data_IF_135837610820
#
_entry.id   IF_135837610820
#
_cell.length_a   1.000
_cell.length_b   1.000
_cell.length_c   1.000
_cell.angle_alpha   90.00
_cell.angle_beta   90.00
_cell.angle_gamma   90.00
#
_symmetry.space_group_name_H-M   'P 1'
#
loop_
_entity.id
_entity.type
_entity.pdbx_description
1 polymer ?
#
# COMPACT_ATOMS: atom_id res chain seq x y z
N UNK A 1 -0.94 14.68 -2.56
CA UNK A 1 -1.06 13.54 -1.40
C UNK A 1 -0.91 12.45 -2.71
N UNK A 2 0.13 11.37 -2.19
CA UNK A 2 -0.06 10.26 -3.01
C UNK A 2 -0.66 9.11 -2.24
N UNK A 3 -1.68 8.02 -2.77
CA UNK A 3 -2.05 7.01 -1.99
C UNK A 3 -1.59 5.49 -3.41
N UNK A 4 -1.00 4.68 -2.61
CA UNK A 4 -0.95 3.60 -3.13
C UNK A 4 -2.01 2.29 -2.29
N UNK A 5 -2.63 1.94 -3.18
CA UNK A 5 -3.89 0.74 -3.22
C UNK A 5 -3.48 -0.45 -3.72
N UNK A 6 -2.89 -1.22 -3.29
CA UNK A 6 -2.60 -2.62 -3.60
C UNK A 6 -3.13 -3.45 -2.64
N UNK A 7 -4.10 -3.92 -3.15
CA UNK A 7 -5.24 -5.34 -2.29
C UNK A 7 -5.43 -6.29 -2.98
N UNK A 8 -5.78 -7.24 -1.82
CA UNK A 8 -6.29 -8.69 -2.21
C UNK A 8 -7.99 -8.57 -2.52
N UNK A 9 -8.38 -8.60 -1.02
CA UNK A 9 -9.77 -8.16 -0.48
C UNK A 9 -9.84 -6.86 -1.02
N UNK A 10 -11.26 -6.71 -2.05
CA UNK A 10 -11.58 -5.97 -2.62
C UNK A 10 -13.10 -5.06 -1.99
N UNK A 11 -13.34 -5.73 -0.72
CA UNK A 11 -13.88 -4.85 -0.08
C UNK A 11 -14.35 -3.30 0.24
N UNK A 12 -15.36 -2.48 -0.01
CA UNK A 12 -14.93 -1.48 -0.12
C UNK A 12 -13.65 -0.55 -0.71
N UNK A 13 -13.14 -0.96 -1.51
CA UNK A 13 -11.76 -0.48 -2.03
C UNK A 13 -12.06 0.94 -2.83
N UNK A 14 -13.10 0.47 -3.50
CA UNK A 14 -13.78 1.55 -4.62
C UNK A 14 -14.57 2.95 -4.21
N UNK A 15 -15.37 2.66 -2.79
CA UNK A 15 -15.32 3.75 -2.18
C UNK A 15 -14.34 4.27 -1.53
N UNK A 16 -13.32 3.73 -0.79
CA UNK A 16 -12.42 4.42 0.00
C UNK A 16 -11.77 4.95 -1.12
N UNK A 17 -11.33 4.84 -2.50
CA UNK A 17 -10.47 5.34 -3.75
C UNK A 17 -10.93 6.81 -3.93
N UNK A 18 -12.50 6.60 -3.70
CA UNK A 18 -12.85 8.05 -4.48
C UNK A 18 -12.97 9.10 -3.43
N UNK A 19 -13.62 8.27 -2.24
CA UNK A 19 -13.02 9.45 -0.90
C UNK A 19 -11.71 10.06 -0.67
N UNK A 20 -10.88 9.09 -0.90
CA UNK A 20 -9.52 9.78 -1.08
C UNK A 20 -9.18 10.93 -2.08
N UNK A 21 -9.73 10.21 -3.40
CA UNK A 21 -9.85 11.33 -4.81
C UNK A 21 -10.26 12.42 -4.05
N UNK A 22 -11.54 12.61 -3.50
CA UNK A 22 -12.29 13.65 -3.39
C UNK A 22 -11.61 15.15 -2.21
N UNK A 23 -10.45 13.75 -1.59
CA UNK A 23 -9.96 14.31 -0.69
C UNK A 23 -8.25 15.02 -1.03
N UNK A 24 -8.10 15.33 -2.36
CA UNK A 24 -7.02 15.34 -3.14
C UNK A 24 -5.60 14.10 -3.14
N UNK A 25 -6.15 13.28 -3.00
CA UNK A 25 -5.24 11.92 -3.11
C UNK A 25 -4.98 11.55 -4.70
N UNK A 26 -3.95 11.53 -4.97
CA UNK A 26 -3.49 11.06 -6.58
C UNK A 26 -2.98 9.55 -6.16
N UNK A 27 -3.98 8.60 -6.92
CA UNK A 27 -4.20 6.97 -6.85
C UNK A 27 -3.32 6.31 -7.57
N UNK A 28 -2.68 5.81 -6.71
CA UNK A 28 -1.51 4.80 -8.02
C UNK A 28 -2.05 3.25 -7.32
N UNK A 29 -2.09 1.68 -8.55
CA UNK A 29 -2.38 1.30 -7.90
C UNK A 29 -1.75 0.38 -8.82
N UNK A 30 -1.80 -1.32 -8.46
CA UNK A 30 -1.23 -2.75 -8.84
C UNK A 30 -2.18 -3.19 -10.07
N UNK A 31 -2.19 -3.84 -11.07
CA UNK A 31 -2.83 -4.69 -11.84
C UNK A 31 -4.38 -5.16 -11.78
N UNK A 32 -4.19 -5.90 -10.47
CA UNK A 32 -6.24 -6.06 -9.76
C UNK A 32 -6.52 -5.62 -9.30
N UNK A 33 -5.75 -4.15 -8.72
CA UNK A 33 -6.79 -3.61 -7.79
C UNK A 33 -7.25 -2.31 -8.92
N UNK A 34 -5.92 -2.07 -9.70
CA UNK A 34 -6.41 -1.11 -10.82
C UNK A 34 -7.71 -1.04 -11.63
N UNK A 35 -7.81 -2.94 -12.01
CA UNK A 35 -8.62 -3.40 -13.06
C UNK A 35 -10.47 -2.99 -11.94
N UNK A 36 -10.54 -3.44 -10.40
CA UNK A 36 -11.29 -3.33 -9.86
C UNK A 36 -11.94 -1.71 -9.66
N UNK A 37 -11.06 -1.27 -9.50
CA UNK A 37 -10.91 0.71 -9.75
C UNK A 37 -11.81 1.76 -11.43
N UNK A 38 -11.61 0.53 -12.45
CA UNK A 38 -11.75 1.36 -13.54
C UNK A 38 -12.91 1.94 -13.52
N UNK A 39 -14.46 1.07 -13.28
CA UNK A 39 -15.41 1.44 -13.44
C UNK A 39 -15.90 2.79 -12.52
N UNK A 40 -14.64 3.23 -11.55
CA UNK A 40 -15.49 3.67 -10.15
C UNK A 40 -15.38 5.39 -10.89
N UNK A 41 -14.70 5.99 -11.90
CA UNK A 41 -14.53 7.27 -12.61
C UNK A 41 -13.34 7.53 -11.83
N UNK A 42 -12.85 7.03 -11.11
CA UNK A 42 -11.65 7.62 -10.08
C UNK A 42 -10.13 7.37 -11.16
N UNK A 43 -9.67 8.68 -11.38
CA UNK A 43 -8.56 8.85 -11.73
C UNK A 43 -7.41 7.66 -11.24
N UNK A 44 -6.67 6.39 -11.47
CA UNK A 44 -5.93 5.85 -10.93
C UNK A 44 -5.32 5.21 -11.96
N UNK A 45 -3.91 5.93 -11.96
CA UNK A 45 -2.20 5.38 -12.24
C UNK A 45 -1.71 4.34 -11.74
N UNK A 46 -0.93 3.49 -12.77
CA UNK A 46 -0.30 2.49 -12.41
C UNK A 46 0.96 2.79 -11.46
N UNK A 47 1.67 1.90 -10.42
CA UNK A 47 2.69 1.93 -9.73
C UNK A 47 3.97 2.34 -10.78
N UNK A 48 4.15 1.74 -11.87
CA UNK A 48 4.83 1.96 -12.90
C UNK A 48 5.15 3.21 -13.08
N UNK A 49 4.05 3.91 -12.92
CA UNK A 49 3.99 5.76 -13.49
C UNK A 49 5.21 5.96 -12.11
N UNK A 50 5.16 5.38 -11.15
CA UNK A 50 6.05 6.01 -10.39
C UNK A 50 7.36 5.70 -10.18
N UNK A 51 7.54 4.60 -10.54
CA UNK A 51 8.83 3.64 -10.80
C UNK A 51 9.70 4.37 -12.25
N UNK A 52 8.82 4.74 -13.04
CA UNK A 52 9.28 4.93 -14.49
C UNK A 52 10.14 3.54 -15.15
N UNK A 53 10.18 2.43 -14.51
CA UNK A 53 10.46 1.12 -14.63
C UNK A 53 9.30 0.05 -15.36
N UNK A 54 9.84 -0.73 -16.42
CA UNK A 54 8.54 -1.60 -17.04
C UNK A 54 8.18 -2.87 -16.01
N UNK A 55 7.17 -3.20 -16.29
CA UNK A 55 7.19 -4.55 -15.65
C UNK A 55 6.98 -5.93 -15.76
N UNK A 56 8.48 -6.61 -15.24
CA UNK A 56 9.02 -7.59 -15.67
C UNK A 56 8.88 -8.66 -14.99
N UNK A 57 9.17 -9.92 -15.00
CA UNK A 57 8.60 -11.08 -14.23
C UNK A 57 7.50 -11.11 -13.58
N UNK A 58 6.41 -10.67 -14.61
CA UNK A 58 5.22 -11.38 -14.55
C UNK A 58 4.85 -10.12 -12.73
N UNK A 59 5.80 -8.98 -12.70
CA UNK A 59 5.36 -8.13 -11.61
C UNK A 59 5.87 -8.04 -10.47
N UNK A 60 6.63 -9.43 -10.18
CA UNK A 60 7.35 -9.68 -9.13
C UNK A 60 8.19 -8.56 -8.13
N UNK A 61 8.55 -7.83 -8.91
CA UNK A 61 9.23 -7.34 -8.73
C UNK A 61 8.88 -5.53 -8.67
N UNK A 62 7.68 -5.32 -9.07
CA UNK A 62 7.01 -3.78 -9.60
C UNK A 62 6.91 -2.72 -8.71
N UNK A 63 6.83 -3.36 -7.17
CA UNK A 63 7.01 -1.77 -6.21
C UNK A 63 8.28 -2.39 -5.36
N UNK A 64 9.43 -3.11 -5.48
CA UNK A 64 10.59 -2.86 -4.95
C UNK A 64 11.58 -2.16 -5.56
N UNK A 65 11.42 -1.11 -5.54
CA UNK A 65 12.04 0.66 -6.28
C UNK A 65 12.06 1.50 -5.28
N UNK A 66 13.28 2.23 -4.84
CA UNK A 66 13.75 3.40 -4.76
C UNK A 66 12.55 4.55 -4.83
N UNK A 67 11.75 4.50 -5.99
CA UNK A 67 11.25 5.50 -6.34
C UNK A 67 9.88 5.24 -5.08
N UNK A 68 9.27 4.16 -5.05
CA UNK A 68 8.46 3.59 -4.13
C UNK A 68 8.74 3.81 -2.42
N UNK A 69 9.81 2.97 -2.11
CA UNK A 69 10.45 3.17 -0.89
C UNK A 69 11.00 4.15 -0.44
N UNK A 70 11.75 4.86 -1.17
CA UNK A 70 12.43 6.30 -0.12
C UNK A 70 11.01 7.15 -0.59
N UNK A 71 9.89 7.02 -1.10
CA UNK A 71 8.87 8.14 -0.58
C UNK A 71 8.39 8.04 0.51
N UNK A 72 8.12 6.61 0.81
CA UNK A 72 7.45 5.53 2.06
C UNK A 72 8.30 5.82 3.23
N UNK A 73 9.68 5.93 2.95
CA UNK A 73 10.96 5.31 4.12
C UNK A 73 11.53 6.73 4.71
N UNK A 74 11.34 8.29 3.72
CA UNK A 74 12.18 9.37 4.27
C UNK A 74 11.18 10.25 5.28
N UNK A 75 12.33 10.48 6.22
CA UNK A 75 12.10 10.48 7.45
C UNK A 75 11.89 12.49 7.42
N UNK A 76 10.57 12.66 7.46
CA UNK A 76 10.22 14.37 6.59
C UNK A 76 10.82 15.27 7.47
N UNK A 77 10.77 14.86 8.73
CA UNK A 77 11.76 15.84 9.56
C UNK A 77 13.02 16.14 9.64
N UNK A 78 13.68 15.33 8.94
CA UNK A 78 15.04 15.20 8.81
C UNK A 78 15.53 16.14 7.16
N UNK A 79 16.19 17.05 7.32
CA UNK A 79 15.91 18.12 6.12
C UNK A 79 17.08 17.07 4.71
N UNK A 80 18.13 16.48 5.45
CA UNK A 80 19.24 15.41 4.60
C UNK A 80 18.79 14.75 3.79
N UNK A 81 17.38 13.57 4.50
CA UNK A 81 16.63 12.36 3.68
C UNK A 81 15.16 13.62 2.43
N UNK A 82 15.09 15.02 3.34
CA UNK A 82 14.46 15.70 2.33
C UNK A 82 14.87 16.30 0.80
N UNK A 83 16.41 16.49 1.16
CA UNK A 83 17.51 16.95 0.09
C UNK A 83 17.57 15.80 -0.86
N UNK A 84 17.55 14.48 -0.32
CA UNK A 84 18.19 13.73 -0.93
C UNK A 84 16.87 12.81 -2.16
N UNK A 85 15.72 13.01 -1.40
CA UNK A 85 14.52 12.53 -2.16
C UNK A 85 14.35 13.81 -3.31
N UNK A 86 14.79 14.85 -3.03
CA UNK A 86 14.78 16.08 -4.50
C UNK A 86 15.57 15.32 -5.22
N UNK A 87 17.21 15.52 -4.56
CA UNK A 87 18.00 15.07 -5.70
C UNK A 87 17.54 13.89 -6.77
N UNK A 88 17.41 13.17 -6.50
CA UNK A 88 16.84 11.77 -6.69
C UNK A 88 15.23 11.68 -7.47
N UNK A 89 14.83 12.72 -7.80
CA UNK A 89 13.18 12.97 -7.95
C UNK A 89 12.36 12.56 -7.73
N UNK A 90 12.70 11.73 -6.35
CA UNK A 90 12.04 10.93 -5.31
C UNK A 90 10.65 11.81 -4.86
N UNK A 91 8.92 11.60 -4.93
CA UNK A 91 8.47 12.39 -4.19
C UNK A 91 7.32 11.50 -3.27
N UNK A 92 6.66 11.84 -1.81
CA UNK A 92 6.92 11.32 -1.08
C UNK A 92 5.05 10.83 -1.42
N UNK A 93 4.91 9.31 -0.48
CA UNK A 93 3.93 8.89 -0.48
C UNK A 93 3.00 9.05 0.50
N UNK A 94 1.84 9.23 1.22
CA UNK A 94 1.63 9.20 2.28
C UNK A 94 0.21 8.72 2.68
N UNK A 95 0.00 7.54 2.07
CA UNK A 95 -1.00 6.50 2.00
C UNK A 95 -0.44 5.31 1.67
N UNK A 96 -0.52 3.94 2.00
CA UNK A 96 -0.30 2.95 1.97
C UNK A 96 -1.65 2.16 1.89
N UNK A 97 -3.19 1.43 1.55
CA UNK A 97 -3.85 0.28 1.54
C UNK A 97 -3.38 -0.53 0.65
N UNK A 98 -2.75 -1.66 1.36
CA UNK A 98 -2.50 -3.25 0.98
C UNK A 98 -2.64 -3.47 2.53
N UNK A 99 -3.97 -5.02 1.74
CA UNK A 99 -4.10 -6.38 2.49
C UNK A 99 -3.60 -7.77 1.51
N UNK A 100 -3.32 -8.56 2.31
CA UNK A 100 -2.40 -9.46 1.88
C UNK A 100 -3.43 -10.98 1.89
N UNK A 101 -3.46 -11.51 0.28
CA UNK A 101 -4.00 -12.93 0.42
C UNK A 101 -3.89 -13.48 1.27
N UNK A 102 -4.64 -14.31 2.08
CA UNK A 102 -4.66 -15.26 2.92
C UNK A 102 -3.69 -16.56 2.84
N UNK A 103 -2.48 -16.15 2.40
CA UNK A 103 -1.88 -17.54 1.90
C UNK A 103 -1.97 -18.95 2.50
N UNK A 104 -2.70 -19.06 3.81
CA UNK A 104 -3.04 -19.94 4.79
C UNK A 104 -4.59 -20.45 3.92
N UNK A 105 -5.23 -19.36 3.13
CA UNK A 105 -6.65 -19.98 2.47
C UNK A 105 -6.27 -20.52 0.79
N UNK A 106 -4.70 -20.10 0.30
CA UNK A 106 -4.52 -21.33 -0.79
C UNK A 106 -3.76 -22.18 -0.43
N UNK A 107 -3.05 -22.04 0.65
CA UNK A 107 -2.00 -23.73 1.11
C UNK A 107 -3.32 -24.62 1.34
N UNK A 108 -4.34 -24.04 2.30
CA UNK A 108 -5.34 -25.09 2.35
C UNK A 108 -6.07 -25.34 1.66
N UNK A 109 -6.31 -25.32 0.33
CA UNK A 109 -7.25 -25.95 -0.96
C UNK A 109 -6.78 -27.09 -1.34
N UNK A 110 -7.59 -28.34 -1.40
CA UNK A 110 -7.87 -29.80 -1.71
C UNK A 110 -6.71 -29.43 -3.05
N UNK A 111 -5.39 -30.16 -3.53
CA UNK A 111 -4.97 -30.42 -4.88
C UNK A 111 -3.85 -29.49 -5.00
N UNK A 112 -3.88 -28.20 -4.14
CA UNK A 112 -2.92 -26.90 -4.24
C UNK A 112 -1.13 -27.78 -4.62
N UNK A 113 -0.63 -27.27 -5.48
CA UNK A 113 0.62 -27.69 -5.82
C UNK A 113 1.45 -26.80 -4.97
N UNK A 114 2.99 -26.77 -5.18
CA UNK A 114 4.02 -26.49 -4.53
C UNK A 114 4.13 -24.87 -5.45
N UNK A 115 3.80 -25.33 -6.68
CA UNK A 115 4.32 -24.36 -7.90
C UNK A 115 3.36 -23.21 -7.36
N UNK A 116 1.98 -23.83 -7.33
CA UNK A 116 0.69 -22.81 -6.88
C UNK A 116 0.80 -22.00 -5.27
N UNK A 117 1.35 -22.28 -4.35
CA UNK A 117 1.59 -21.73 -3.02
C UNK A 117 2.63 -20.97 -3.52
N UNK A 118 4.19 -21.29 -4.39
CA UNK A 118 5.24 -20.27 -4.13
C UNK A 118 4.82 -19.14 -4.82
N UNK A 119 3.97 -19.17 -6.11
CA UNK A 119 3.57 -18.31 -6.74
C UNK A 119 2.50 -16.57 -6.09
N UNK A 120 2.14 -17.89 -4.58
CA UNK A 120 0.92 -16.84 -4.26
C UNK A 120 2.03 -16.10 -2.68
N UNK A 121 3.20 -16.47 -2.40
CA UNK A 121 3.94 -15.88 -1.43
C UNK A 121 4.26 -14.57 -2.33
N UNK A 122 3.55 -13.49 -1.67
CA UNK A 122 3.94 -12.25 -2.09
C UNK A 122 5.02 -11.21 -0.52
N UNK A 123 5.84 -10.69 -2.16
CA UNK A 123 6.82 -10.30 -1.09
C UNK A 123 7.11 -8.58 -1.15
N UNK A 124 6.22 -8.10 -2.04
CA UNK A 124 6.33 -6.79 -2.75
C UNK A 124 5.27 -6.16 -1.38
N UNK A 125 3.83 -6.87 -1.39
CA UNK A 125 2.41 -6.45 0.01
C UNK A 125 3.52 -6.46 0.96
N UNK A 126 4.13 -7.24 1.89
CA UNK A 126 4.53 -7.04 3.19
C UNK A 126 5.73 -6.35 3.65
N UNK A 127 6.40 -6.54 2.30
CA UNK A 127 7.80 -4.70 2.34
C UNK A 127 7.02 -3.67 2.56
N UNK A 128 5.94 -2.99 1.68
CA UNK A 128 5.35 -2.10 1.58
C UNK A 128 5.01 -1.54 2.72
N UNK A 129 3.78 -2.28 3.37
CA UNK A 129 3.54 -2.63 4.88
C UNK A 129 4.29 -2.23 5.92
N UNK A 130 5.44 -2.85 6.05
CA UNK A 130 6.30 -2.52 6.98
C UNK A 130 7.31 -1.34 6.56
N UNK A 131 7.33 -0.79 5.73
CA UNK A 131 7.64 0.33 4.92
C UNK A 131 6.73 1.27 5.53
N UNK A 132 6.24 1.64 5.01
CA UNK A 132 4.48 2.39 5.94
C UNK A 132 4.59 2.61 7.16
N UNK A 133 4.34 0.94 7.85
CA UNK A 133 4.39 0.75 9.15
C UNK A 133 5.22 1.72 10.12
N UNK A 134 6.48 1.39 9.78
CA UNK A 134 7.88 1.94 10.13
C UNK A 134 7.86 3.01 10.33
N UNK A 135 7.71 3.90 9.26
CA UNK A 135 7.24 5.63 9.10
C UNK A 135 5.78 6.35 9.23
N UNK A 136 5.11 5.69 9.89
CA UNK A 136 3.88 6.10 10.64
C UNK A 136 3.78 7.16 11.02
N UNK A 137 4.65 7.82 11.61
CA UNK A 137 4.52 9.48 12.32
C UNK A 137 4.19 10.62 10.80
N UNK A 138 4.67 9.74 9.36
CA UNK A 138 4.45 10.51 8.36
C UNK A 138 3.67 9.68 7.03
N UNK A 139 3.62 8.51 7.44
CA UNK A 139 2.75 7.56 6.63
C UNK A 139 1.37 6.70 6.78
N UNK A 140 0.24 6.98 6.17
CA UNK A 140 -1.26 5.70 6.63
C UNK A 140 -0.86 4.33 6.03
N UNK A 141 -0.55 3.43 6.98
CA UNK A 141 -0.85 2.47 6.66
C UNK A 141 -2.17 1.96 6.53
N UNK A 142 -2.75 1.22 6.10
CA UNK A 142 -4.06 0.33 6.09
C UNK A 142 -4.02 -1.08 5.37
N UNK A 143 -4.58 -1.93 6.54
CA UNK A 143 -4.30 -3.51 5.70
C UNK A 143 -5.54 -4.27 5.94
N UNK A 144 -6.71 -3.40 6.17
CA UNK A 144 -8.17 -3.92 7.00
C UNK A 144 -8.99 -3.22 6.00
N UNK A 145 -9.78 -3.52 5.41
CA UNK A 145 -11.18 -2.90 4.97
C UNK A 145 -12.20 -1.99 5.77
N UNK A 146 -12.08 -2.76 7.30
CA UNK A 146 -12.41 -2.33 8.31
C UNK A 146 -12.46 -0.75 8.42
N UNK A 147 -11.06 -0.76 8.35
CA UNK A 147 -10.53 0.49 8.71
C UNK A 147 -10.87 1.97 7.80
N UNK A 148 -10.80 2.11 6.63
CA UNK A 148 -11.55 2.60 5.49
C UNK A 148 -12.19 4.15 6.28
N UNK A 149 -13.35 3.46 6.45
CA UNK A 149 -14.47 4.66 6.87
C UNK A 149 -13.58 5.56 7.94
N UNK A 150 -13.20 4.70 9.05
CA UNK A 150 -12.59 5.75 10.00
C UNK A 150 -11.49 6.30 9.41
N UNK A 151 -10.83 6.00 8.61
CA UNK A 151 -9.26 6.41 8.30
C UNK A 151 -10.28 7.97 7.07
N UNK A 152 -11.03 7.44 6.27
CA UNK A 152 -12.05 9.11 5.65
C UNK A 152 -12.40 9.71 6.77
N UNK A 153 -12.61 9.23 7.54
CA UNK A 153 -13.55 10.21 8.60
C UNK A 153 -12.54 11.43 8.76
N UNK A 154 -11.49 10.48 9.92
CA UNK A 154 -10.24 11.67 10.07
C UNK A 154 -9.65 12.32 9.04
N UNK A 155 -9.51 11.35 8.09
CA UNK A 155 -8.94 12.89 6.97
C UNK A 155 -9.78 13.92 6.77
N UNK A 156 -10.81 13.74 6.44
CA UNK A 156 -12.05 14.76 6.52
C UNK A 156 -12.26 15.82 7.29
N UNK A 157 -12.10 15.82 8.13
CA UNK A 157 -11.19 16.32 9.70
C UNK A 157 -10.08 16.86 9.86
N UNK A 158 -8.88 16.91 9.09
CA UNK A 158 -7.87 17.48 8.65
C UNK A 158 -6.41 16.26 8.75
N UNK A 159 -6.76 15.48 9.95
CA UNK A 159 -5.44 14.55 9.77
C UNK A 159 -6.03 13.62 10.73
N UNK A 160 -4.86 11.83 10.61
CA UNK A 160 -4.95 10.92 11.60
C UNK A 160 -3.89 11.94 12.45
N UNK A 161 -4.25 11.99 13.86
CA UNK A 161 -3.76 11.68 14.90
C UNK A 161 -2.38 10.54 15.17
N UNK A 162 -1.33 11.05 16.08
CA UNK A 162 -0.25 10.46 16.01
C UNK A 162 -0.46 9.07 16.67
N UNK A 163 -1.71 9.07 17.36
CA UNK A 163 -1.50 7.46 18.57
C UNK A 163 -2.60 6.56 17.50
N UNK A 164 -3.51 7.57 16.23
CA UNK A 164 -4.24 6.54 15.66
C UNK A 164 -3.70 5.89 14.13
N UNK A 165 -2.71 6.69 13.73
CA UNK A 165 -1.50 5.99 12.79
C UNK A 165 -0.69 5.49 13.76
N UNK A 166 -0.26 5.51 14.81
CA UNK A 166 0.47 4.12 15.72
C UNK A 166 -0.21 3.11 15.86
N UNK A 167 -1.67 2.80 15.77
CA UNK A 167 -2.59 1.36 16.08
C UNK A 167 -2.42 0.92 14.77
N UNK A 168 -2.62 2.04 13.54
CA UNK A 168 -2.89 1.36 12.56
C UNK A 168 -1.66 0.92 11.91
N UNK A 169 -0.26 0.80 12.47
CA UNK A 169 1.25 0.55 12.20
C UNK A 169 1.42 -0.95 13.32
N UNK A 170 0.77 -0.40 14.46
CA UNK A 170 0.68 -1.93 15.22
C UNK A 170 0.16 -3.33 14.39
N UNK A 171 -1.32 -2.64 14.12
CA UNK A 171 -2.37 -3.79 12.99
C UNK A 171 -1.52 -4.17 11.81
N UNK A 172 -0.77 -3.29 11.09
CA UNK A 172 -0.12 -3.41 10.08
C UNK A 172 1.03 -4.34 9.90
N UNK A 173 1.93 -4.47 10.99
CA UNK A 173 2.85 -5.40 11.58
C UNK A 173 2.45 -7.00 12.15
N UNK A 174 1.21 -6.56 12.82
CA UNK A 174 0.52 -7.70 13.37
C UNK A 174 0.18 -8.68 12.14
N UNK A 175 -0.49 -7.85 10.94
CA UNK A 175 -0.95 -8.29 9.77
C UNK A 175 0.26 -9.21 9.51
N UNK A 176 1.26 -9.01 9.03
CA UNK A 176 2.28 -9.08 8.20
C UNK A 176 2.86 -10.34 9.17
N UNK A 177 3.15 -10.65 10.48
CA UNK A 177 3.81 -11.63 11.41
C UNK A 177 2.66 -12.71 11.08
N UNK A 178 1.20 -12.52 11.44
CA UNK A 178 0.57 -13.69 10.78
C UNK A 178 0.66 -14.42 9.00
N UNK A 179 1.03 -13.27 8.43
CA UNK A 179 1.37 -14.09 7.28
C UNK A 179 2.56 -14.53 7.28
N UNK A 180 3.26 -14.08 7.77
CA UNK A 180 5.06 -14.52 7.55
C UNK A 180 5.05 -16.23 8.57
N UNK A 181 4.14 -16.36 9.73
CA UNK A 181 3.61 -17.35 10.16
C UNK A 181 2.96 -18.71 9.44
N UNK A 182 2.54 -18.12 8.43
CA UNK A 182 1.36 -19.03 7.93
C UNK A 182 2.00 -19.76 7.33
#
# INVERSE_FOLDING_TARGET
MRAIISVSDKAGVTDFAKDLSQLGFEIFSTGGTKKALADTKVPVKSVSEITGFPEILDGRVKTLHPMVHGGLLAKRNLPAHMAELAENKIELIDLVAVNLYPFVRTVTKPGVTLDEALENIDIGGPTMIRAAAKNFPSVIVVVDPADYKLVVAKLKQGALALDERKRLAQKAFQHVAAYDTA
#
